data_IF_407619727002
#
_entry.id   IF_407619727002
#
_cell.length_a   1.000
_cell.length_b   1.000
_cell.length_c   1.000
_cell.angle_alpha   90.00
_cell.angle_beta   90.00
_cell.angle_gamma   90.00
#
_symmetry.space_group_name_H-M   'P 1'
#
loop_
_entity.id
_entity.type
_entity.pdbx_description
1 polymer ?
#
# COMPACT_ATOMS: atom_id res chain seq x y z
N UNK A 1 -1.76 14.24 -1.35
CA UNK A 1 -2.02 13.23 0.03
C UNK A 1 -0.28 12.91 -0.68
N UNK A 2 0.32 12.64 0.13
CA UNK A 2 1.76 11.97 0.25
C UNK A 2 2.18 11.04 1.28
N UNK A 3 2.55 10.16 0.77
CA UNK A 3 3.44 9.21 1.69
C UNK A 3 4.14 9.42 2.77
N UNK A 4 5.04 10.30 2.48
CA UNK A 4 5.98 11.26 3.36
C UNK A 4 4.74 12.15 4.45
N UNK A 5 3.72 12.40 4.65
CA UNK A 5 2.62 12.42 5.94
C UNK A 5 3.00 11.44 6.60
N UNK A 6 3.28 10.11 6.88
CA UNK A 6 3.01 9.14 7.52
C UNK A 6 3.92 8.87 7.99
N UNK A 7 5.30 9.13 7.40
CA UNK A 7 6.64 8.66 7.91
C UNK A 7 6.86 9.09 9.51
N UNK A 8 6.78 10.46 9.99
CA UNK A 8 6.95 10.47 11.27
C UNK A 8 5.91 10.12 12.29
N UNK A 9 4.78 10.30 11.43
CA UNK A 9 3.57 10.38 12.59
C UNK A 9 3.23 8.80 12.65
N UNK A 10 3.54 7.70 11.82
CA UNK A 10 4.06 6.20 12.46
C UNK A 10 4.74 6.32 13.32
N UNK A 11 5.92 6.87 13.11
CA UNK A 11 6.87 6.45 14.64
C UNK A 11 6.33 7.32 15.79
N UNK A 12 6.00 8.74 15.68
CA UNK A 12 5.23 9.11 16.86
C UNK A 12 4.03 8.42 17.87
N UNK A 13 3.29 7.67 16.73
CA UNK A 13 2.21 7.46 17.22
C UNK A 13 2.53 5.61 17.03
N UNK A 14 2.83 4.78 17.67
CA UNK A 14 3.39 3.29 17.52
C UNK A 14 1.41 2.07 18.09
N UNK A 15 1.16 3.48 18.88
CA UNK A 15 -0.24 2.41 19.13
C UNK A 15 -1.17 2.49 18.23
N UNK A 16 -1.31 2.81 16.65
CA UNK A 16 -1.99 3.12 15.66
C UNK A 16 -1.53 2.14 14.80
N UNK A 17 -2.43 2.23 13.98
CA UNK A 17 -2.01 1.02 12.52
C UNK A 17 -2.33 2.53 11.42
N UNK A 18 -1.70 2.63 10.93
CA UNK A 18 -1.54 3.66 9.14
C UNK A 18 -1.29 2.40 8.21
N UNK A 19 -2.75 2.89 7.71
CA UNK A 19 -3.20 2.10 6.11
C UNK A 19 -3.19 3.17 5.16
N UNK A 20 -1.89 2.70 4.10
CA UNK A 20 -1.82 3.91 2.89
C UNK A 20 -2.62 3.39 1.59
N UNK A 21 -3.53 3.45 1.66
CA UNK A 21 -4.71 3.28 0.43
C UNK A 21 -3.86 2.98 -0.69
N UNK A 22 -4.07 2.33 -1.60
CA UNK A 22 -3.17 2.52 -3.39
C UNK A 22 -1.99 2.09 -3.01
N UNK A 23 -1.30 1.61 -1.54
CA UNK A 23 -0.14 1.46 -1.50
C UNK A 23 0.52 2.13 -1.78
N UNK A 24 0.29 3.61 -1.54
CA UNK A 24 1.16 4.72 -2.05
C UNK A 24 1.42 4.95 -3.62
N UNK A 25 0.72 4.32 -4.71
CA UNK A 25 0.88 5.47 -5.93
C UNK A 25 0.54 6.41 -5.82
N UNK A 26 1.18 7.41 -7.47
CA UNK A 26 2.62 6.53 -8.02
C UNK A 26 3.76 6.19 -7.48
N UNK A 27 4.13 6.57 -5.94
CA UNK A 27 4.97 7.04 -5.16
C UNK A 27 5.27 5.54 -4.31
N UNK A 28 5.46 4.21 -5.26
CA UNK A 28 5.59 2.83 -4.09
C UNK A 28 6.73 2.90 -3.75
N UNK A 29 7.66 3.15 -4.12
CA UNK A 29 8.93 3.01 -3.76
C UNK A 29 9.23 3.80 -2.24
N UNK A 30 8.80 4.79 -1.75
CA UNK A 30 8.89 5.79 -1.21
C UNK A 30 7.85 5.18 -0.06
N UNK A 31 6.67 4.56 -0.18
CA UNK A 31 6.02 3.78 0.81
C UNK A 31 6.78 2.66 1.03
N UNK A 32 7.26 2.02 0.24
CA UNK A 32 8.39 0.79 0.45
C UNK A 32 8.89 1.00 1.37
N UNK A 33 9.94 2.01 1.34
CA UNK A 33 11.22 2.32 2.51
C UNK A 33 10.34 2.62 3.74
N UNK A 34 8.87 3.66 3.58
CA UNK A 34 8.49 4.13 5.03
C UNK A 34 8.06 2.68 5.59
N UNK A 35 7.46 2.16 5.09
CA UNK A 35 6.40 0.76 5.36
C UNK A 35 7.70 -0.54 6.13
N UNK A 36 8.87 -0.55 5.17
CA UNK A 36 9.94 -1.54 6.07
C UNK A 36 10.47 -0.74 7.33
N UNK A 37 10.79 0.56 7.42
CA UNK A 37 11.14 0.82 8.81
C UNK A 37 10.27 0.95 10.06
N UNK A 38 8.69 1.25 9.76
CA UNK A 38 7.40 1.31 10.67
C UNK A 38 6.83 0.27 10.53
N UNK A 39 6.69 -0.48 11.61
CA UNK A 39 5.97 -2.21 12.32
C UNK A 39 4.78 -1.76 11.99
N UNK A 40 4.16 -0.38 11.81
CA UNK A 40 2.92 -0.15 11.99
C UNK A 40 1.97 0.39 10.41
N UNK A 41 2.84 0.50 9.62
CA UNK A 41 2.31 1.38 8.46
C UNK A 41 1.78 -0.44 7.46
N UNK A 42 0.73 -0.09 6.43
CA UNK A 42 0.57 -1.19 6.12
C UNK A 42 -0.02 -0.96 4.35
N UNK A 43 0.08 -1.70 3.86
CA UNK A 43 -0.45 -1.45 2.04
C UNK A 43 -1.81 -1.54 2.24
N UNK A 44 -2.67 -0.72 1.95
CA UNK A 44 -4.10 -0.94 1.07
C UNK A 44 -4.44 -1.09 -0.26
N UNK A 45 -4.32 -2.25 -0.98
CA UNK A 45 -4.87 -2.39 -2.38
C UNK A 45 -5.67 -2.06 -2.96
N UNK A 46 -6.82 -0.75 -1.97
CA UNK A 46 -7.81 -0.44 -2.53
C UNK A 46 -7.53 0.43 -3.83
N UNK A 47 -8.00 0.51 -5.13
CA UNK A 47 -8.13 0.83 -6.38
C UNK A 47 -6.80 0.62 -7.02
N UNK A 48 -5.78 -0.50 -6.58
CA UNK A 48 -4.78 -0.69 -6.91
C UNK A 48 -5.15 -2.25 -7.54
N UNK A 49 -5.93 -2.92 -6.81
CA UNK A 49 -6.15 -4.57 -7.20
C UNK A 49 -7.16 -4.30 -8.53
N UNK A 50 -7.50 -3.51 -8.99
CA UNK A 50 -8.37 -4.06 -10.50
C UNK A 50 -7.26 -3.80 -11.60
N UNK A 51 -6.26 -3.45 -10.93
CA UNK A 51 -5.13 -3.57 -12.05
C UNK A 51 -4.40 -4.79 -12.52
N UNK A 52 -5.03 -5.94 -11.48
CA UNK A 52 -5.19 -7.08 -11.97
C UNK A 52 -5.60 -7.89 -13.15
N UNK A 53 -6.41 -7.36 -13.44
CA UNK A 53 -7.42 -7.24 -15.16
C UNK A 53 -6.98 -6.30 -15.96
N UNK A 54 -6.88 -4.86 -15.77
CA UNK A 54 -6.66 -4.00 -16.70
C UNK A 54 -5.10 -3.89 -17.14
N UNK A 55 -3.95 -4.15 -15.95
CA UNK A 55 -2.63 -3.63 -16.69
C UNK A 55 -1.97 -4.93 -15.44
N UNK A 56 -2.17 -6.39 -15.98
CA UNK A 56 -2.04 -7.74 -15.21
C UNK A 56 -0.20 -7.10 -14.86
N UNK A 57 0.73 -6.99 -15.82
CA UNK A 57 1.97 -6.54 -15.55
C UNK A 57 2.62 -5.70 -14.55
N UNK A 58 2.02 -4.80 -14.49
CA UNK A 58 1.99 -3.55 -13.03
C UNK A 58 1.71 -4.02 -12.46
N UNK A 59 0.60 -4.75 -12.23
CA UNK A 59 -0.01 -4.90 -10.99
C UNK A 59 0.95 -6.43 -10.55
N UNK A 60 1.53 -7.19 -11.19
CA UNK A 60 2.20 -8.06 -10.60
C UNK A 60 4.01 -7.41 -10.01
N UNK A 61 4.31 -6.22 -10.64
CA UNK A 61 5.33 -5.44 -10.45
C UNK A 61 5.36 -4.53 -8.73
N UNK A 62 3.57 -4.49 -8.48
CA UNK A 62 3.43 -3.58 -7.34
C UNK A 62 3.49 -4.72 -6.59
N UNK A 63 2.57 -6.22 -6.55
CA UNK A 63 2.78 -7.22 -5.59
C UNK A 63 4.37 -7.49 -5.41
N UNK A 64 4.74 -8.03 -6.14
CA UNK A 64 6.30 -8.21 -5.95
C UNK A 64 6.88 -7.23 -5.21
N UNK A 65 6.94 -5.90 -5.05
CA UNK A 65 7.53 -4.85 -4.17
C UNK A 65 6.91 -5.27 -3.03
N UNK A 66 5.71 -5.12 -2.93
CA UNK A 66 4.95 -5.12 -1.62
C UNK A 66 5.83 -6.62 -0.54
N UNK A 67 5.36 -7.33 -1.85
CA UNK A 67 6.13 -8.90 -1.04
C UNK A 67 7.04 -9.01 -0.42
N UNK A 68 8.12 -8.47 -1.31
CA UNK A 68 9.51 -8.10 -1.01
C UNK A 68 9.97 -7.11 0.72
N UNK A 69 9.57 -6.28 0.40
CA UNK A 69 9.47 -5.27 1.22
C UNK A 69 8.75 -5.16 2.49
N UNK A 70 8.23 -5.62 2.72
CA UNK A 70 6.93 -5.83 3.80
C UNK A 70 6.20 -6.91 4.10
N UNK A 71 5.95 -7.69 3.10
CA UNK A 71 5.56 -9.11 3.22
C UNK A 71 4.08 -9.11 3.41
N UNK A 72 3.67 -10.65 3.26
CA UNK A 72 2.18 -10.99 2.92
C UNK A 72 1.21 -10.39 4.42
N UNK A 73 1.82 -10.30 5.80
CA UNK A 73 1.09 -9.64 6.66
C UNK A 73 0.54 -8.26 6.84
N UNK A 74 1.31 -7.51 6.21
CA UNK A 74 1.49 -5.96 5.87
C UNK A 74 0.68 -5.75 4.71
N UNK A 75 0.13 -6.30 3.50
CA UNK A 75 -0.76 -6.21 2.40
C UNK A 75 -2.37 -6.03 3.01
N UNK A 76 -3.37 -5.64 2.81
CA UNK A 76 -4.74 -5.35 3.21
C UNK A 76 -5.34 -5.32 2.23
N UNK A 77 -6.37 -6.32 1.65
CA UNK A 77 -7.46 -6.11 0.68
C UNK A 77 -8.34 -5.12 0.58
N UNK A 78 -8.83 -4.32 -0.65
CA UNK A 78 -9.76 -3.32 -0.80
C UNK A 78 -10.43 -3.68 -1.95
N UNK A 79 -11.60 -4.20 -1.87
CA UNK A 79 -12.16 -3.97 -3.22
C UNK A 79 -12.38 -3.25 -4.29
N UNK A 80 -12.98 -2.12 -3.55
CA UNK A 80 -13.64 -0.97 -4.43
C UNK A 80 -14.65 -0.90 -4.49
N UNK A 81 -15.35 -2.00 -4.91
CA UNK A 81 -16.83 -2.41 -5.19
C UNK A 81 -17.56 -1.60 -6.24
N UNK A 82 -18.04 -0.01 -5.12
CA UNK A 82 -18.34 1.05 -6.14
C UNK A 82 -17.90 1.65 -6.64
N UNK A 83 -16.32 1.49 -6.76
CA UNK A 83 -15.88 2.62 -7.73
C UNK A 83 -15.60 1.38 -9.56
N UNK A 84 -15.45 0.10 -9.26
CA UNK A 84 -14.92 -0.62 -10.50
C UNK A 84 -16.07 -1.52 -11.01
N UNK A 85 -17.31 -1.46 -10.10
CA UNK A 85 -18.81 -1.59 -10.39
C UNK A 85 -19.64 -0.60 -11.07
N UNK A 86 -20.87 -1.05 -12.27
CA UNK A 86 -21.36 -0.08 -12.80
C UNK A 86 -22.40 0.39 -11.52
#
# INVERSE_FOLDING_TARGET
>A
FDVHDVDHAATDFQGLNWIVEHCGLPRLDDFCWIATQETNVYAGLAVALPFIHSRPRYFGEVIAELLFWIGPEKILFGSDYAIWTP
#
